data_IF_372066304634
#
_entry.id   IF_372066304634
#
_cell.length_a   1.000
_cell.length_b   1.000
_cell.length_c   1.000
_cell.angle_alpha   90.00
_cell.angle_beta   90.00
_cell.angle_gamma   90.00
#
_symmetry.space_group_name_H-M   'P 1'
#
loop_
_entity.id
_entity.type
_entity.pdbx_description
1 polymer ?
#
# COMPACT_ATOMS: atom_id res chain seq x y z
N UNK A 1 -15.88 10.07 -5.86
CA UNK A 1 -14.96 9.98 -5.06
C UNK A 1 -15.01 9.81 -3.67
N UNK A 2 -14.44 9.19 -2.45
CA UNK A 2 -14.09 8.82 -1.39
C UNK A 2 -12.92 9.46 -0.81
N UNK A 3 -13.43 10.51 0.43
CA UNK A 3 -12.37 11.36 1.36
C UNK A 3 -12.02 10.19 2.49
N UNK A 4 -10.93 10.08 3.00
CA UNK A 4 -10.49 9.55 3.78
C UNK A 4 -9.95 10.80 5.10
N UNK A 5 -9.68 12.02 4.41
CA UNK A 5 -8.64 13.00 4.81
C UNK A 5 -7.31 13.33 4.91
N UNK A 6 -6.60 13.73 5.48
CA UNK A 6 -5.20 13.55 5.31
C UNK A 6 -4.73 15.23 4.76
N UNK A 7 -3.11 15.69 4.15
CA UNK A 7 -3.14 17.01 4.15
C UNK A 7 -3.78 17.66 3.62
N UNK A 8 -4.29 17.00 2.07
CA UNK A 8 -5.05 17.66 1.26
C UNK A 8 -6.29 18.31 1.66
N UNK A 9 -6.81 17.64 2.69
CA UNK A 9 -8.14 18.46 3.06
C UNK A 9 -7.53 19.24 4.40
N UNK A 10 -6.73 19.61 4.94
CA UNK A 10 -6.21 20.18 5.89
C UNK A 10 -6.14 21.93 6.13
N UNK A 11 -6.73 23.26 7.04
CA UNK A 11 -7.23 23.84 7.33
C UNK A 11 -6.59 24.77 8.06
N UNK A 12 -6.06 26.58 7.63
CA UNK A 12 -5.23 26.48 9.39
C UNK A 12 -6.75 26.42 10.83
N UNK A 13 -5.93 26.37 11.83
CA UNK A 13 -6.28 26.37 13.18
C UNK A 13 -6.30 27.83 13.39
N UNK A 14 -7.47 28.56 14.30
CA UNK A 14 -6.61 29.71 15.26
C UNK A 14 -5.73 28.83 16.22
N UNK A 15 -4.88 29.31 16.47
CA UNK A 15 -3.89 29.28 17.45
C UNK A 15 -2.24 28.45 16.18
N UNK A 16 -2.68 28.51 15.49
CA UNK A 16 -1.37 27.66 14.79
C UNK A 16 -1.28 26.01 14.05
N UNK A 17 -0.62 26.02 13.12
CA UNK A 17 -0.69 24.42 12.68
C UNK A 17 -1.80 24.07 11.87
N UNK A 18 -2.04 23.22 11.68
CA UNK A 18 -3.24 22.56 10.43
C UNK A 18 -4.32 21.22 10.97
N UNK A 19 -5.57 21.68 10.58
CA UNK A 19 -6.20 20.79 11.00
C UNK A 19 -7.41 20.12 10.09
N UNK A 20 -7.70 18.70 9.70
CA UNK A 20 -8.82 18.60 8.70
C UNK A 20 -9.80 19.24 8.93
N UNK A 21 -10.34 19.46 7.36
CA UNK A 21 -11.40 20.79 7.71
C UNK A 21 -12.62 20.63 6.65
N UNK A 22 -11.65 20.48 5.12
CA UNK A 22 -12.16 20.44 3.93
C UNK A 22 -13.18 18.90 3.79
N UNK A 23 -14.26 19.08 3.15
CA UNK A 23 -14.79 18.00 2.58
C UNK A 23 -14.13 16.96 1.44
N UNK A 24 -14.99 16.24 0.45
CA UNK A 24 -14.65 15.87 -0.46
C UNK A 24 -15.41 16.85 -1.50
N UNK A 25 -16.55 17.83 -1.28
CA UNK A 25 -17.22 18.38 -2.57
C UNK A 25 -16.12 19.79 -2.38
N UNK A 26 -15.37 20.55 -0.97
CA UNK A 26 -14.68 21.82 -1.28
C UNK A 26 -13.45 21.02 -1.67
N UNK A 27 -12.95 19.82 -1.95
CA UNK A 27 -11.77 19.51 -2.63
C UNK A 27 -11.55 19.69 -3.89
N UNK A 28 -13.07 19.20 -4.02
CA UNK A 28 -13.49 19.08 -5.83
C UNK A 28 -14.09 20.81 -6.60
N UNK A 29 -14.20 20.81 -5.53
CA UNK A 29 -14.64 22.87 -6.13
C UNK A 29 -13.56 23.14 -6.30
N UNK A 30 -12.56 22.93 -5.52
CA UNK A 30 -11.13 24.15 -5.57
C UNK A 30 -10.63 23.60 -6.94
N UNK A 31 -10.55 22.44 -7.60
CA UNK A 31 -9.80 22.09 -8.88
C UNK A 31 -9.96 22.53 -9.84
N UNK A 32 -8.73 23.32 -10.74
CA UNK A 32 -9.07 23.92 -11.99
C UNK A 32 -9.30 23.01 -12.89
N UNK A 33 -9.71 22.74 -14.10
CA UNK A 33 -9.84 22.35 -15.46
C UNK A 33 -10.73 21.53 -15.12
N UNK A 34 -11.63 20.67 -13.55
CA UNK A 34 -12.22 19.72 -13.26
C UNK A 34 -13.31 19.65 -14.36
N UNK A 35 -14.30 20.49 -14.48
CA UNK A 35 -15.25 21.07 -15.36
C UNK A 35 -14.99 20.40 -16.79
N UNK A 36 -13.85 20.38 -17.27
CA UNK A 36 -13.46 19.70 -18.81
C UNK A 36 -13.54 18.46 -19.02
N UNK A 37 -13.68 17.45 -17.62
CA UNK A 37 -13.55 15.79 -17.90
C UNK A 37 -14.95 15.39 -17.94
N UNK A 38 -16.12 16.55 -17.72
CA UNK A 38 -17.44 15.47 -17.82
C UNK A 38 -17.71 14.93 -17.22
N UNK A 39 -17.38 14.74 -15.80
CA UNK A 39 -17.87 13.39 -15.16
C UNK A 39 -19.00 14.16 -14.00
N UNK A 40 -19.72 13.05 -13.80
CA UNK A 40 -20.63 13.10 -12.61
C UNK A 40 -19.97 12.05 -11.56
N UNK A 41 -19.91 12.80 -10.55
CA UNK A 41 -19.00 13.17 -9.10
C UNK A 41 -20.09 12.66 -7.89
N UNK A 42 -19.90 11.39 -7.60
CA UNK A 42 -20.77 11.03 -6.59
C UNK A 42 -19.45 11.34 -4.69
N UNK A 43 -19.71 12.30 -4.22
CA UNK A 43 -18.64 12.31 -3.16
C UNK A 43 -19.25 12.17 -1.57
N UNK A 44 -18.16 11.15 -1.18
CA UNK A 44 -18.68 10.39 -0.01
C UNK A 44 -17.35 10.44 0.89
N UNK A 45 -17.76 11.18 1.98
CA UNK A 45 -16.66 11.42 3.40
C UNK A 45 -17.03 9.94 3.97
N UNK A 46 -15.57 9.19 3.80
CA UNK A 46 -15.49 7.81 4.47
C UNK A 46 -14.89 8.10 5.95
N UNK A 47 -13.88 8.85 6.15
CA UNK A 47 -13.51 9.56 7.34
C UNK A 47 -12.72 10.84 7.21
N UNK A 48 -12.60 11.39 8.41
CA UNK A 48 -11.51 12.43 8.00
C UNK A 48 -10.71 12.36 9.22
N UNK A 49 -9.49 11.34 8.67
CA UNK A 49 -8.42 11.31 10.39
C UNK A 49 -6.97 11.37 9.71
N UNK A 50 -6.49 11.83 10.29
CA UNK A 50 -4.35 11.92 9.84
C UNK A 50 -4.22 10.28 9.33
N UNK A 51 -3.63 10.22 8.30
CA UNK A 51 -2.94 9.04 7.80
C UNK A 51 -2.51 7.82 8.81
N UNK A 52 -1.61 8.42 9.60
CA UNK A 52 -0.83 8.07 10.58
C UNK A 52 -1.89 7.23 11.52
N UNK A 53 -3.04 7.73 11.74
CA UNK A 53 -4.37 7.16 12.89
C UNK A 53 -4.97 5.91 12.06
N UNK A 54 -4.88 6.10 10.93
CA UNK A 54 -5.64 4.94 9.74
C UNK A 54 -5.20 3.57 10.28
N UNK A 55 -6.65 2.88 10.21
CA UNK A 55 -6.57 1.35 11.06
C UNK A 55 -7.20 0.20 9.51
N UNK A 56 -6.39 -0.95 9.91
CA UNK A 56 -6.81 -1.18 8.92
C UNK A 56 -8.17 -1.83 8.65
N UNK A 57 -8.94 -2.18 9.57
CA UNK A 57 -10.34 -2.48 9.56
C UNK A 57 -11.37 -1.09 8.68
N UNK A 58 -10.82 -0.11 8.64
CA UNK A 58 -11.36 1.12 8.37
C UNK A 58 -11.02 0.67 6.94
N UNK A 59 -9.69 0.29 6.16
CA UNK A 59 -9.53 0.40 4.93
C UNK A 59 -10.33 -1.00 4.46
N UNK A 60 -10.18 -1.96 5.08
CA UNK A 60 -11.54 -3.67 4.80
C UNK A 60 -13.11 -2.72 4.64
N UNK A 61 -13.26 -1.85 5.61
CA UNK A 61 -14.33 -1.26 5.23
C UNK A 61 -14.34 -0.39 4.33
N UNK A 62 -13.60 0.66 3.68
CA UNK A 62 -13.51 1.13 2.62
C UNK A 62 -13.63 0.23 1.29
N UNK A 63 -12.80 -0.97 1.16
CA UNK A 63 -12.80 -1.89 0.13
C UNK A 63 -14.51 -2.55 0.20
N UNK A 64 -14.49 -2.49 1.15
CA UNK A 64 -16.46 -3.67 0.76
C UNK A 64 -17.47 -2.11 0.26
N UNK A 65 -17.50 -1.12 0.95
CA UNK A 65 -17.72 0.55 -0.06
C UNK A 65 -17.48 0.64 -1.40
N UNK A 66 -16.11 0.76 -1.81
CA UNK A 66 -15.74 0.35 -3.27
C UNK A 66 -16.31 -0.54 -4.04
N UNK A 67 -16.69 -2.05 -3.38
CA UNK A 67 -17.08 -2.88 -3.87
C UNK A 67 -18.48 -2.72 -4.42
N UNK A 68 -19.26 -2.04 -3.10
CA UNK A 68 -20.74 -1.63 -3.52
C UNK A 68 -20.88 -0.31 -4.07
N UNK A 69 -20.11 1.06 -4.29
CA UNK A 69 -20.31 1.47 -5.08
C UNK A 69 -20.18 1.16 -6.78
N UNK A 70 -18.99 0.15 -6.99
CA UNK A 70 -19.06 -0.35 -8.43
C UNK A 70 -20.03 -0.98 -8.69
N UNK A 71 -20.41 -1.59 -7.98
CA UNK A 71 -21.75 -2.78 -8.14
C UNK A 71 -23.01 -1.71 -8.44
N UNK A 72 -23.06 -0.74 -7.79
CA UNK A 72 -24.03 0.03 -8.41
C UNK A 72 -24.15 1.27 -9.99
N UNK A 73 -22.79 0.66 -10.30
CA UNK A 73 -22.74 1.15 -11.88
C UNK A 73 -21.47 2.42 -11.95
N UNK A 74 -20.93 2.45 -10.71
CA UNK A 74 -19.56 3.56 -10.85
C UNK A 74 -18.44 3.23 -11.56
N UNK A 75 -17.94 3.88 -13.09
CA UNK A 75 -17.01 3.94 -13.61
C UNK A 75 -15.81 3.89 -13.10
N UNK A 76 -15.30 3.97 -12.22
CA UNK A 76 -13.99 3.86 -11.19
C UNK A 76 -14.11 5.18 -9.88
N UNK A 77 -13.14 4.51 -9.07
CA UNK A 77 -13.34 5.19 -7.81
C UNK A 77 -12.21 5.59 -7.51
N UNK A 78 -11.78 7.13 -7.03
CA UNK A 78 -10.89 8.22 -6.49
C UNK A 78 -10.82 8.24 -5.19
N UNK A 79 -9.86 7.93 -4.47
CA UNK A 79 -9.60 7.66 -2.65
C UNK A 79 -8.58 8.84 -2.33
N UNK A 80 -9.40 9.96 -1.28
CA UNK A 80 -8.47 10.98 -1.25
C UNK A 80 -7.46 10.71 0.00
N UNK A 81 -6.34 10.78 0.41
CA UNK A 81 -5.82 10.45 2.28
C UNK A 81 -4.54 10.96 2.29
N UNK A 82 -4.19 10.55 3.45
CA UNK A 82 -2.47 11.31 4.13
C UNK A 82 -2.16 10.59 3.00
N UNK A 83 -0.82 11.35 3.09
CA UNK A 83 0.51 10.53 2.61
C UNK A 83 1.24 9.58 3.52
N UNK A 84 1.51 9.54 4.82
CA UNK A 84 2.24 8.37 5.30
C UNK A 84 1.62 7.00 5.21
N UNK A 85 0.79 6.46 5.23
CA UNK A 85 -0.07 5.33 5.20
C UNK A 85 -0.01 5.17 3.44
N UNK A 86 -0.20 6.04 3.00
CA UNK A 86 -0.74 5.52 1.44
C UNK A 86 -0.58 4.18 0.69
N UNK A 87 0.87 4.39 0.81
CA UNK A 87 1.25 3.01 0.46
C UNK A 87 0.56 1.77 0.45
N UNK A 88 0.20 1.71 1.80
CA UNK A 88 -0.38 0.89 2.74
C UNK A 88 -1.62 0.30 2.56
N UNK A 89 -2.12 1.52 2.46
CA UNK A 89 -3.89 1.69 2.28
C UNK A 89 -4.40 1.03 0.47
N UNK A 90 -3.10 1.98 -0.45
CA UNK A 90 -3.56 1.35 -1.64
C UNK A 90 -3.55 -0.42 -1.72
N UNK A 91 -2.38 -0.62 -1.40
CA UNK A 91 -1.79 -2.54 -1.62
C UNK A 91 -3.03 -3.17 -0.91
N UNK A 92 -3.26 -2.57 0.17
CA UNK A 92 -4.59 -3.55 0.86
C UNK A 92 -5.63 -3.61 -0.20
N UNK A 93 -5.95 -2.37 -0.60
CA UNK A 93 -7.05 -2.26 -1.86
C UNK A 93 -6.83 -3.03 -2.94
N UNK A 94 -5.61 -2.81 -2.77
CA UNK A 94 -5.10 -3.89 -4.40
C UNK A 94 -5.32 -5.45 -4.65
N UNK A 95 -4.79 -5.55 -2.88
CA UNK A 95 -5.15 -7.46 -3.11
C UNK A 95 -6.85 -7.82 -2.53
N UNK A 96 -7.44 -7.06 -2.61
CA UNK A 96 -9.30 -7.12 -2.16
C UNK A 96 -9.86 -6.56 -3.04
N UNK A 97 -9.36 -6.19 -4.17
CA UNK A 97 -10.08 -5.56 -5.30
C UNK A 97 -9.98 -6.45 -6.76
N UNK A 98 -11.21 -7.01 -6.77
CA UNK A 98 -11.58 -8.04 -7.78
C UNK A 98 -11.77 -7.39 -9.11
N UNK A 99 -12.56 -6.31 -8.87
CA UNK A 99 -13.23 -5.88 -10.38
C UNK A 99 -12.35 -4.76 -11.26
N UNK A 100 -12.72 -4.89 -12.21
CA UNK A 100 -11.84 -4.49 -13.86
C UNK A 100 -12.23 -2.88 -13.44
N UNK A 101 -13.04 -2.26 -12.83
CA UNK A 101 -12.72 -0.87 -12.28
C UNK A 101 -11.95 0.38 -11.78
N UNK A 102 -11.10 0.95 -11.88
CA UNK A 102 -10.34 1.42 -11.74
C UNK A 102 -10.32 2.31 -10.09
N UNK A 103 -9.55 1.96 -9.60
CA UNK A 103 -9.49 2.67 -8.20
C UNK A 103 -8.09 3.35 -7.99
N UNK A 104 -8.27 4.27 -8.03
CA UNK A 104 -6.86 5.32 -7.75
C UNK A 104 -6.68 6.28 -6.66
N UNK A 105 -5.32 6.03 -5.60
CA UNK A 105 -5.67 6.74 -4.53
C UNK A 105 -4.66 7.94 -4.55
N UNK A 106 -4.63 8.69 -4.57
CA UNK A 106 -4.24 10.15 -4.32
C UNK A 106 -4.07 10.85 -2.94
N UNK A 107 -3.38 11.93 -3.05
CA UNK A 107 -2.99 12.62 -1.59
C UNK A 107 -2.46 14.04 -1.89
N UNK A 108 -1.71 14.64 -0.91
CA UNK A 108 -1.09 15.83 -1.02
C UNK A 108 0.17 15.90 -0.46
N UNK A 109 1.54 16.49 -1.14
CA UNK A 109 2.40 16.64 0.26
C UNK A 109 2.43 17.94 0.93
N UNK A 110 1.66 18.81 0.07
CA UNK A 110 1.46 20.54 0.49
C UNK A 110 0.03 20.58 1.13
N UNK A 111 0.08 21.56 2.07
CA UNK A 111 -1.28 21.64 2.62
C UNK A 111 -1.96 22.83 1.27
N UNK A 112 -3.51 22.67 1.41
CA UNK A 112 -3.82 24.04 0.59
C UNK A 112 -3.48 25.34 0.41
N UNK A 113 -2.59 26.12 1.76
CA UNK A 113 -2.54 27.36 1.48
C UNK A 113 -1.15 27.84 1.42
N UNK A 114 -0.18 26.51 0.82
CA UNK A 114 0.74 27.16 -0.11
C UNK A 114 1.08 27.48 -1.47
N UNK A 115 1.74 28.47 -1.45
CA UNK A 115 1.89 28.43 -3.32
C UNK A 115 2.21 27.54 -4.34
N UNK A 116 2.41 26.17 -3.85
CA UNK A 116 2.61 25.42 -4.94
C UNK A 116 2.10 24.03 -4.03
N UNK A 117 1.12 24.16 -3.81
CA UNK A 117 0.19 23.15 -3.09
C UNK A 117 -0.41 22.34 -4.04
N UNK A 118 0.07 20.88 -3.54
CA UNK A 118 -0.33 19.58 -4.90
C UNK A 118 -1.34 18.98 -5.49
N UNK A 119 -2.51 18.99 -3.99
CA UNK A 119 -3.45 18.45 -3.67
C UNK A 119 -4.57 18.83 -4.76
N UNK A 120 -4.34 20.25 -5.70
CA UNK A 120 -5.65 19.87 -7.27
C UNK A 120 -4.93 19.33 -7.89
N UNK A 121 -3.38 19.48 -8.13
CA UNK A 121 -3.22 18.88 -9.61
C UNK A 121 -3.41 17.56 -9.25
N UNK A 122 -3.03 16.62 -8.47
CA UNK A 122 -2.68 14.88 -8.12
C UNK A 122 -4.75 14.67 -7.83
N UNK A 123 -5.48 15.01 -7.33
CA UNK A 123 -6.91 15.36 -7.52
C UNK A 123 -7.09 15.27 -9.27
N UNK A 124 -6.76 15.82 -9.89
CA UNK A 124 -7.48 16.22 -11.07
C UNK A 124 -6.63 15.19 -12.03
N UNK A 125 -5.86 14.42 -12.11
CA UNK A 125 -4.49 13.55 -12.63
C UNK A 125 -5.52 12.27 -11.89
N UNK A 126 -5.80 12.05 -10.74
CA UNK A 126 -6.63 11.11 -10.21
C UNK A 126 -7.66 10.63 -10.66
N UNK A 127 -8.74 11.70 -11.24
CA UNK A 127 -9.65 11.60 -11.62
C UNK A 127 -9.29 11.00 -13.13
N UNK A 128 -8.42 11.52 -14.20
CA UNK A 128 -8.05 11.77 -15.27
C UNK A 128 -8.03 10.02 -15.65
N UNK A 129 -7.41 9.78 -14.47
CA UNK A 129 -6.93 7.96 -14.63
C UNK A 129 -8.26 7.43 -14.12
N UNK A 130 -8.83 7.78 -13.24
CA UNK A 130 -10.00 6.70 -13.15
C UNK A 130 -11.24 6.94 -14.03
N UNK A 131 -11.59 7.77 -15.01
CA UNK A 131 -12.14 8.18 -16.08
C UNK A 131 -11.23 7.54 -17.31
N UNK A 132 -10.27 7.01 -17.78
CA UNK A 132 -9.78 6.20 -18.83
C UNK A 132 -9.92 5.17 -19.12
N UNK A 133 -10.82 4.47 -19.86
CA UNK A 133 -10.95 2.90 -20.10
C UNK A 133 -9.89 2.20 -20.09
N UNK A 134 -8.49 2.67 -20.31
CA UNK A 134 -7.17 1.88 -20.57
C UNK A 134 -6.84 1.56 -18.61
N UNK A 135 -7.65 2.45 -17.73
CA UNK A 135 -7.22 2.05 -16.63
C UNK A 135 -7.78 0.46 -15.85
N UNK A 136 -8.60 0.37 -16.84
CA UNK A 136 -9.62 -0.51 -16.40
C UNK A 136 -8.55 -1.78 -16.53
N UNK A 137 -8.92 -3.04 -15.50
CA UNK A 137 -7.74 -4.26 -15.65
C UNK A 137 -6.36 -4.16 -14.57
N UNK A 138 -6.34 -3.04 -13.97
CA UNK A 138 -5.24 -2.50 -13.74
C UNK A 138 -4.81 -2.89 -12.31
N UNK A 139 -6.22 -2.91 -11.42
CA UNK A 139 -6.12 -2.59 -10.09
C UNK A 139 -6.19 -1.66 -9.55
N UNK A 140 -5.60 -1.37 -8.37
CA UNK A 140 -5.29 -0.03 -7.45
C UNK A 140 -4.46 0.62 -8.38
N UNK A 141 -4.06 1.88 -8.65
CA UNK A 141 -3.35 2.63 -8.69
C UNK A 141 -3.26 4.10 -8.17
N UNK A 142 -2.05 4.50 -7.89
CA UNK A 142 -1.68 5.67 -6.74
C UNK A 142 -1.15 6.62 -8.34
N UNK A 143 -1.41 7.81 -8.20
CA UNK A 143 -1.27 9.01 -8.62
C UNK A 143 -0.55 10.28 -7.89
N UNK A 144 0.63 10.27 -8.26
CA UNK A 144 1.27 11.53 -7.62
C UNK A 144 2.24 12.42 -8.84
N UNK A 145 2.65 13.62 -8.81
CA UNK A 145 3.21 14.55 -9.08
C UNK A 145 3.34 14.46 -11.18
N UNK A 146 2.04 13.95 -11.44
CA UNK A 146 1.89 13.21 -12.91
C UNK A 146 2.32 11.76 -12.87
N UNK A 147 2.82 11.01 -12.35
CA UNK A 147 3.13 9.67 -11.89
C UNK A 147 1.97 8.97 -11.87
N UNK A 148 1.96 8.23 -12.98
CA UNK A 148 0.94 6.71 -12.51
C UNK A 148 1.82 5.40 -11.91
N UNK A 149 1.30 4.97 -10.51
CA UNK A 149 2.30 3.77 -10.08
C UNK A 149 1.07 2.52 -9.82
N UNK A 150 1.90 1.45 -10.15
CA UNK A 150 0.82 0.32 -10.05
C UNK A 150 0.90 0.09 -8.11
N UNK A 151 -0.05 -0.11 -7.29
CA UNK A 151 -0.35 0.20 -5.91
C UNK A 151 0.79 -1.11 -5.01
N UNK A 152 1.20 -1.88 -6.03
CA UNK A 152 2.07 -3.61 -5.96
C UNK A 152 3.62 -3.10 -5.28
N UNK A 153 3.33 -1.44 -6.00
CA UNK A 153 5.40 -1.71 -6.63
C UNK A 153 5.49 0.07 -5.65
N UNK A 154 4.30 0.85 -5.41
CA UNK A 154 4.66 2.30 -4.65
C UNK A 154 4.85 2.69 -3.49
N UNK A 155 6.13 3.57 -3.46
CA UNK A 155 6.00 3.76 -2.10
C UNK A 155 6.74 5.22 -1.64
N UNK A 156 6.43 5.47 -0.67
CA UNK A 156 6.57 7.06 -0.30
C UNK A 156 8.11 6.95 -0.02
N UNK A 157 9.27 7.44 -0.69
CA UNK A 157 10.40 7.47 -0.72
C UNK A 157 10.83 9.14 -0.23
N UNK A 158 10.21 9.54 0.37
CA UNK A 158 10.37 11.24 1.00
C UNK A 158 9.50 11.66 1.90
N UNK A 159 9.86 12.58 2.75
CA UNK A 159 8.94 13.12 3.40
C UNK A 159 8.68 14.50 3.32
N UNK A 160 9.24 15.08 2.55
CA UNK A 160 8.72 16.33 2.22
C UNK A 160 8.63 17.10 0.76
N UNK A 161 8.77 16.07 -0.37
CA UNK A 161 8.95 16.43 -1.79
C UNK A 161 7.66 16.17 -2.13
N UNK A 162 7.33 17.18 -3.08
CA UNK A 162 6.14 16.98 -3.97
C UNK A 162 6.26 15.38 -4.90
N UNK A 163 7.28 15.02 -5.21
CA UNK A 163 7.83 13.99 -6.19
C UNK A 163 7.77 12.93 -5.20
N UNK A 164 7.14 12.32 -3.66
CA UNK A 164 7.68 11.89 -2.86
C UNK A 164 7.40 10.23 -3.16
N UNK A 165 6.24 10.05 -4.16
CA UNK A 165 5.90 8.34 -4.62
C UNK A 165 7.11 7.95 -5.53
N UNK A 166 7.07 6.91 -5.68
CA UNK A 166 7.67 6.42 -6.92
C UNK A 166 8.23 4.65 -6.40
N UNK A 167 7.81 3.65 -7.99
CA UNK A 167 8.11 2.46 -7.81
C UNK A 167 9.79 1.57 -8.46
N UNK A 168 9.70 0.86 -7.97
CA UNK A 168 10.96 0.60 -8.10
C UNK A 168 10.99 -0.74 -7.64
N UNK A 169 11.42 -1.91 -8.11
CA UNK A 169 12.29 -1.59 -9.46
C UNK A 169 11.10 -1.36 -10.53
N UNK A 170 11.47 -0.72 -11.59
CA UNK A 170 10.39 -1.06 -13.31
C UNK A 170 9.64 0.44 -13.14
N UNK A 171 9.62 1.35 -12.36
CA UNK A 171 9.23 2.39 -12.11
C UNK A 171 7.73 2.82 -12.52
N UNK A 172 7.22 4.12 -12.46
CA UNK A 172 5.72 4.19 -12.73
C UNK A 172 5.01 3.12 -13.90
N UNK A 173 3.91 2.82 -13.82
CA UNK A 173 3.41 2.26 -14.95
C UNK A 173 2.73 3.23 -15.82
N UNK A 174 2.42 4.44 -15.71
CA UNK A 174 2.45 5.04 -16.70
C UNK A 174 2.65 6.70 -16.27
N UNK A 175 2.15 7.61 -17.38
CA UNK A 175 2.53 9.31 -16.35
C UNK A 175 1.29 10.08 -17.05
N UNK A 176 0.89 11.23 -16.56
CA UNK A 176 -0.10 12.50 -17.40
C UNK A 176 0.63 13.12 -17.96
N UNK A 177 -0.04 13.12 -19.30
CA UNK A 177 0.98 13.74 -20.37
C UNK A 177 0.01 14.86 -21.45
N UNK A 178 -0.25 15.96 -21.18
CA UNK A 178 -0.82 16.76 -21.91
C UNK A 178 -2.42 16.66 -21.18
N UNK A 179 -2.64 16.53 -19.47
CA UNK A 179 -4.07 16.35 -19.45
C UNK A 179 -4.39 14.83 -19.64
N UNK A 180 -3.28 14.22 -20.21
CA UNK A 180 -4.04 12.43 -20.26
C UNK A 180 -3.73 11.28 -19.89
N UNK A 181 -4.26 10.45 -19.34
CA UNK A 181 -3.07 9.34 -18.64
C UNK A 181 -2.40 8.49 -20.21
N UNK A 182 -1.40 7.80 -20.27
CA UNK A 182 -0.38 7.44 -21.31
C UNK A 182 -0.32 6.17 -20.55
N UNK A 183 -0.48 5.20 -20.34
CA UNK A 183 0.27 3.90 -19.76
C UNK A 183 1.18 3.61 -20.71
N UNK A 184 2.68 3.30 -20.03
CA UNK A 184 3.90 2.78 -20.53
C UNK A 184 4.38 1.60 -20.25
N UNK A 185 3.40 0.85 -19.53
CA UNK A 185 3.96 -0.66 -18.94
C UNK A 185 2.16 -1.44 -19.12
N UNK A 186 2.56 -2.66 -19.24
CA UNK A 186 1.17 -3.67 -19.25
C UNK A 186 0.71 -3.66 -17.56
N UNK A 187 -0.60 -4.62 -17.21
CA UNK A 187 -0.66 -4.52 -16.02
C UNK A 187 0.04 -5.54 -14.95
N UNK A 188 0.24 -5.04 -14.12
CA UNK A 188 1.10 -5.73 -12.83
C UNK A 188 0.24 -7.11 -12.79
N UNK A 189 1.11 -8.20 -12.38
CA UNK A 189 0.66 -9.36 -11.59
C UNK A 189 0.08 -9.17 -10.86
N UNK A 190 -0.97 -9.46 -10.54
CA UNK A 190 -1.58 -9.40 -8.88
C UNK A 190 -2.37 -10.61 -8.24
N UNK A 191 -2.19 -10.45 -7.00
CA UNK A 191 -2.55 -11.50 -5.75
C UNK A 191 -4.56 -10.96 -5.74
N UNK A 192 -5.23 -11.53 -6.15
CA UNK A 192 -6.51 -10.89 -5.51
C UNK A 192 -7.41 -12.11 -4.22
N UNK A 193 -7.57 -11.43 -3.20
CA UNK A 193 -7.89 -12.42 -2.00
C UNK A 193 -9.29 -12.07 -1.56
N UNK A 194 -10.43 -13.16 -1.18
CA UNK A 194 -11.65 -12.48 -0.80
C UNK A 194 -11.39 -11.53 0.33
N UNK A 195 -12.64 -10.67 0.34
CA UNK A 195 -12.61 -9.90 1.23
C UNK A 195 -12.87 -10.02 3.03
N UNK A 196 -12.21 -10.21 3.79
CA UNK A 196 -12.50 -10.84 5.44
C UNK A 196 -13.97 -10.22 5.79
N UNK A 197 -13.75 -11.26 6.26
CA UNK A 197 -15.52 -10.93 6.88
C UNK A 197 -15.12 -9.89 8.17
N UNK A 198 -16.44 -9.35 8.50
CA UNK A 198 -16.78 -8.20 9.69
C UNK A 198 -16.08 -9.04 11.39
N UNK A 199 -15.33 -8.86 11.77
CA UNK A 199 -14.70 -9.00 13.09
C UNK A 199 -13.10 -8.59 13.26
N UNK A 200 -12.19 -9.34 14.40
CA UNK A 200 -10.74 -8.94 14.72
C UNK A 200 -9.98 -9.45 13.73
N UNK A 201 -9.42 -8.50 13.27
CA UNK A 201 -8.01 -8.86 12.14
C UNK A 201 -7.02 -9.36 12.79
N UNK A 202 -6.07 -10.26 12.07
CA UNK A 202 -5.13 -10.57 12.67
C UNK A 202 -3.98 -9.83 13.05
N UNK A 203 -3.12 -10.41 14.58
CA UNK A 203 -2.31 -9.39 14.62
C UNK A 203 -0.99 -9.98 14.15
N UNK A 204 -0.33 -8.65 13.19
CA UNK A 204 0.91 -9.20 12.28
C UNK A 204 1.83 -7.95 12.70
N UNK A 205 2.83 -7.90 13.55
CA UNK A 205 3.96 -7.24 13.59
C UNK A 205 4.83 -7.30 12.39
N UNK A 206 6.05 -6.09 12.51
CA UNK A 206 7.07 -5.94 11.90
C UNK A 206 7.77 -5.62 12.73
N UNK A 207 9.51 -5.95 12.62
CA UNK A 207 10.14 -6.37 13.33
C UNK A 207 11.44 -5.68 12.66
N UNK A 208 12.09 -4.52 12.69
CA UNK A 208 12.95 -4.38 11.69
C UNK A 208 14.43 -4.65 12.36
N UNK A 209 15.08 -5.13 11.76
CA UNK A 209 16.59 -5.58 12.39
C UNK A 209 17.33 -4.64 12.25
N UNK A 210 17.95 -4.20 13.56
CA UNK A 210 18.99 -3.13 13.76
C UNK A 210 20.78 -3.67 14.03
N UNK A 211 21.96 -3.35 13.80
CA UNK A 211 22.81 -3.38 14.13
C UNK A 211 23.11 -3.44 15.90
N UNK A 212 23.18 -5.20 16.55
CA UNK A 212 23.16 -4.82 17.52
C UNK A 212 21.98 -5.22 18.57
N UNK A 213 20.76 -5.76 17.18
CA UNK A 213 19.63 -5.62 18.21
C UNK A 213 19.32 -7.00 19.07
N UNK A 214 18.70 -6.85 19.93
CA UNK A 214 18.16 -7.79 21.03
C UNK A 214 17.33 -9.08 20.07
N UNK A 215 17.71 -10.06 20.40
CA UNK A 215 16.51 -11.21 19.84
C UNK A 215 15.26 -11.11 20.11
N UNK A 216 14.27 -11.33 18.96
CA UNK A 216 12.95 -10.97 19.28
C UNK A 216 12.61 -12.07 20.04
N UNK A 217 11.00 -11.57 20.61
CA UNK A 217 10.46 -12.36 21.77
C UNK A 217 10.12 -13.92 21.48
N UNK A 218 10.69 -14.65 21.95
CA UNK A 218 10.25 -15.71 21.64
C UNK A 218 8.81 -16.03 21.97
N UNK A 219 8.30 -15.43 22.83
CA UNK A 219 6.82 -16.01 23.31
C UNK A 219 5.69 -15.12 22.74
N UNK A 220 6.21 -14.03 21.35
CA UNK A 220 5.61 -12.99 20.72
C UNK A 220 4.00 -13.77 20.47
N UNK A 221 2.36 -13.10 21.37
CA UNK A 221 1.42 -13.12 20.88
C UNK A 221 1.05 -12.92 19.69
N UNK A 222 1.23 -13.39 18.74
CA UNK A 222 0.99 -12.81 17.17
C UNK A 222 0.34 -13.96 16.15
N UNK A 223 -0.58 -13.94 15.17
CA UNK A 223 -0.54 -14.63 13.96
C UNK A 223 0.12 -14.74 12.99
N UNK A 224 0.89 -13.77 12.63
CA UNK A 224 1.77 -13.77 12.30
C UNK A 224 3.14 -12.71 12.01
N UNK A 225 4.41 -13.19 11.51
CA UNK A 225 5.49 -11.91 11.77
C UNK A 225 5.95 -11.64 10.44
N UNK A 226 6.54 -10.34 10.64
CA UNK A 226 7.16 -10.00 9.65
C UNK A 226 8.35 -9.25 10.08
N UNK A 227 9.59 -9.75 8.92
CA UNK A 227 11.18 -9.38 9.54
C UNK A 227 11.53 -8.48 8.53
N UNK A 228 11.82 -7.36 8.73
CA UNK A 228 12.78 -6.68 7.62
C UNK A 228 14.53 -7.15 7.93
N UNK A 229 15.04 -8.03 7.35
CA UNK A 229 16.57 -8.19 7.32
C UNK A 229 17.28 -7.35 6.79
N UNK A 230 18.47 -7.63 7.41
CA UNK A 230 19.94 -6.44 6.42
C UNK A 230 19.96 -7.29 4.75
N UNK A 231 20.32 -6.38 3.94
CA UNK A 231 20.85 -6.38 2.68
C UNK A 231 19.56 -7.55 1.61
N UNK A 232 20.25 -8.77 1.33
CA UNK A 232 19.35 -9.48 0.64
C UNK A 232 18.81 -10.74 1.59
N UNK A 233 18.37 -10.63 2.99
CA UNK A 233 17.32 -11.17 3.99
C UNK A 233 18.21 -11.91 5.05
N UNK A 234 19.27 -11.27 5.59
CA UNK A 234 20.39 -11.51 6.89
C UNK A 234 19.55 -11.30 7.70
N UNK A 235 20.15 -11.90 8.97
CA UNK A 235 19.95 -11.61 10.31
C UNK A 235 21.32 -11.93 10.97
N UNK A 236 21.14 -11.58 12.85
CA UNK A 236 22.14 -11.90 13.42
C UNK A 236 22.09 -13.31 13.59
N UNK A 237 22.81 -14.55 13.63
CA UNK A 237 23.24 -15.50 14.02
C UNK A 237 22.16 -15.70 15.19
N UNK A 238 22.23 -15.06 16.34
CA UNK A 238 21.21 -15.09 17.50
C UNK A 238 19.78 -15.08 17.35
N UNK A 239 19.76 -14.41 16.29
CA UNK A 239 17.98 -14.09 15.75
C UNK A 239 17.60 -15.58 15.39
N UNK A 240 18.33 -16.43 14.52
CA UNK A 240 18.10 -17.88 13.94
C UNK A 240 16.97 -18.81 14.58
N UNK A 241 17.32 -19.89 15.53
CA UNK A 241 16.73 -20.13 16.64
C UNK A 241 15.41 -19.40 17.51
N UNK A 242 15.32 -18.21 17.66
CA UNK A 242 13.88 -17.67 18.30
C UNK A 242 13.19 -17.56 17.09
N UNK A 243 13.35 -17.23 15.71
CA UNK A 243 13.18 -17.05 14.86
C UNK A 243 11.93 -18.69 14.11
N UNK A 244 13.31 -19.66 13.96
CA UNK A 244 12.68 -20.80 14.08
C UNK A 244 11.35 -21.45 15.24
N UNK A 245 11.60 -21.04 16.33
CA UNK A 245 10.25 -21.47 17.22
C UNK A 245 9.21 -20.41 16.88
N UNK A 246 9.21 -19.17 16.39
CA UNK A 246 7.89 -18.48 16.33
C UNK A 246 7.24 -19.23 14.57
N UNK A 247 8.46 -19.64 13.73
CA UNK A 247 8.15 -20.14 12.75
C UNK A 247 7.28 -21.18 12.49
N UNK A 248 7.65 -22.24 13.74
CA UNK A 248 7.27 -23.75 14.36
C UNK A 248 5.26 -23.59 14.49
N UNK A 249 5.01 -22.25 14.73
CA UNK A 249 3.96 -21.38 15.35
C UNK A 249 3.14 -20.87 14.26
N UNK A 250 3.59 -20.07 13.80
CA UNK A 250 3.09 -19.35 12.91
C UNK A 250 3.64 -18.88 11.62
N UNK A 251 2.92 -18.31 9.93
CA UNK A 251 3.87 -17.48 9.17
C UNK A 251 4.76 -16.74 9.66
N UNK A 252 6.01 -16.62 9.43
CA UNK A 252 7.24 -16.01 9.64
C UNK A 252 8.21 -15.60 8.81
N UNK A 253 7.53 -14.19 7.97
CA UNK A 253 7.88 -13.41 6.52
C UNK A 253 8.95 -13.07 6.76
N UNK A 254 10.12 -13.05 5.68
CA UNK A 254 11.55 -12.48 5.81
C UNK A 254 11.09 -11.54 4.42
N UNK A 255 11.54 -10.41 4.68
CA UNK A 255 11.12 -9.44 3.97
C UNK A 255 11.94 -8.37 4.08
N UNK A 256 13.30 -7.70 3.25
CA UNK A 256 14.61 -6.40 3.01
C UNK A 256 13.58 -5.26 3.66
N UNK A 257 15.10 -4.54 4.39
CA UNK A 257 15.13 -3.36 5.05
C UNK A 257 15.43 -2.38 3.72
N UNK A 258 15.86 -2.93 2.61
CA UNK A 258 16.97 -2.19 2.02
C UNK A 258 15.74 -1.37 0.86
N UNK A 259 14.36 -2.13 1.40
CA UNK A 259 13.22 -1.36 0.53
C UNK A 259 13.65 -1.23 -0.92
N UNK A 260 14.63 -2.12 -1.50
CA UNK A 260 15.01 -2.22 -2.75
C UNK A 260 15.19 -3.47 -2.95
N UNK A 261 14.88 -4.52 -4.27
CA UNK A 261 15.54 -5.57 -4.41
C UNK A 261 14.85 -6.54 -3.79
N UNK A 262 15.18 -8.46 -3.86
CA UNK A 262 13.95 -9.33 -3.22
C UNK A 262 15.13 -9.48 -2.04
N UNK A 263 14.54 -10.26 -1.44
CA UNK A 263 15.00 -11.20 -0.10
C UNK A 263 15.57 -12.58 -1.50
N UNK A 264 16.99 -12.61 -1.10
CA UNK A 264 17.44 -13.73 -2.00
C UNK A 264 17.12 -15.38 -1.28
N UNK A 265 17.23 -16.31 -1.94
CA UNK A 265 16.82 -17.49 -1.60
C UNK A 265 17.99 -18.64 -1.34
N UNK A 266 19.45 -18.61 -1.99
CA UNK A 266 19.77 -19.57 -2.35
C UNK A 266 21.81 -19.52 -2.49
N UNK A 267 22.09 -18.21 -1.90
CA UNK A 267 23.29 -17.36 -2.08
C UNK A 267 24.13 -17.48 -1.12
N UNK A 268 24.30 -17.58 0.37
CA UNK A 268 24.78 -17.51 1.66
C UNK A 268 24.16 -18.35 2.80
N UNK A 269 25.14 -19.31 3.20
CA UNK A 269 25.38 -20.42 3.76
C UNK A 269 25.68 -20.52 5.60
N UNK A 270 25.60 -19.19 5.67
CA UNK A 270 25.93 -19.21 7.15
C UNK A 270 24.74 -18.53 8.08
N UNK A 271 25.05 -19.01 9.90
CA UNK A 271 23.93 -19.33 10.63
C UNK A 271 23.44 -17.69 10.46
N UNK A 272 21.64 -17.41 9.98
CA UNK A 272 21.81 -15.88 9.97
C UNK A 272 21.00 -15.58 8.42
N UNK A 273 21.93 -16.45 7.19
CA UNK A 273 21.83 -16.00 6.62
C UNK A 273 20.56 -16.58 5.94
N UNK A 274 19.90 -15.71 5.01
CA UNK A 274 18.87 -16.22 3.85
C UNK A 274 18.29 -17.79 3.52
N UNK A 275 19.35 -18.57 3.31
CA UNK A 275 19.08 -19.48 3.22
C UNK A 275 18.62 -20.68 4.45
N UNK A 276 19.90 -20.44 5.77
CA UNK A 276 19.49 -20.98 6.70
C UNK A 276 17.91 -20.58 7.08
N UNK A 277 17.82 -19.30 7.19
CA UNK A 277 16.91 -18.43 7.82
C UNK A 277 15.19 -19.16 6.59
N UNK A 278 15.29 -19.72 5.52
CA UNK A 278 14.27 -20.13 4.79
C UNK A 278 14.73 -21.84 4.74
N UNK A 279 15.34 -22.53 5.23
CA UNK A 279 15.69 -23.93 5.71
C UNK A 279 14.69 -24.00 7.19
N UNK A 280 14.76 -22.94 7.95
CA UNK A 280 14.08 -22.67 9.31
C UNK A 280 12.50 -22.66 8.79
N UNK A 281 11.71 -22.78 7.77
CA UNK A 281 10.66 -22.80 7.39
C UNK A 281 10.08 -20.79 7.45
N UNK A 282 11.23 -19.71 7.51
CA UNK A 282 10.68 -18.67 7.11
C UNK A 282 10.06 -18.32 6.03
N UNK A 283 9.22 -17.37 5.26
CA UNK A 283 8.45 -17.21 3.96
C UNK A 283 9.23 -16.26 3.32
N UNK A 284 9.94 -15.93 2.55
CA UNK A 284 11.14 -14.76 1.54
C UNK A 284 9.74 -14.50 1.35
N UNK A 285 9.90 -13.02 1.00
CA UNK A 285 8.78 -11.67 0.68
C UNK A 285 9.12 -11.47 -0.72
N UNK A 286 9.91 -11.99 -1.69
CA UNK A 286 11.07 -11.28 -2.71
C UNK A 286 11.08 -10.37 -2.63
N UNK A 287 10.10 -9.32 -3.86
CA UNK A 287 10.53 -8.02 -3.78
C UNK A 287 9.36 -7.42 -2.88
N UNK A 288 8.66 -7.68 -2.09
CA UNK A 288 7.57 -7.17 -1.52
C UNK A 288 8.44 -6.80 -0.08
N UNK A 289 8.62 -4.78 -0.37
CA UNK A 289 8.63 -4.66 1.27
C UNK A 289 8.12 -4.48 2.71
N UNK A 290 8.94 -4.52 3.46
CA UNK A 290 8.32 -5.00 4.71
C UNK A 290 6.83 -4.56 5.26
N UNK A 291 6.52 -3.23 4.48
CA UNK A 291 5.35 -2.53 5.13
C UNK A 291 4.10 -3.75 4.02
N UNK A 292 4.33 -3.90 2.63
CA UNK A 292 3.32 -4.66 1.99
C UNK A 292 3.42 -5.95 2.42
N UNK A 293 4.32 -6.19 3.02
CA UNK A 293 4.38 -8.06 3.18
C UNK A 293 3.53 -8.36 4.39
N UNK A 294 3.84 -6.69 4.99
CA UNK A 294 2.87 -6.97 6.43
C UNK A 294 1.31 -6.98 5.96
N UNK A 295 0.72 -6.12 5.08
CA UNK A 295 -0.38 -5.91 4.71
C UNK A 295 -0.98 -7.32 3.92
N UNK A 296 -0.27 -8.20 3.22
CA UNK A 296 -0.56 -8.84 2.42
C UNK A 296 -0.52 -10.40 3.46
N UNK A 297 0.61 -10.40 4.30
CA UNK A 297 0.04 -11.64 5.58
C UNK A 297 -1.06 -11.23 5.74
N UNK A 298 -1.62 -9.78 6.51
CA UNK A 298 -2.90 -9.64 7.34
C UNK A 298 -4.35 -9.83 6.56
N UNK A 299 -3.86 -9.52 5.18
CA UNK A 299 -4.56 -9.96 4.45
C UNK A 299 -5.24 -11.33 4.01
N UNK A 300 -4.00 -11.94 3.84
CA UNK A 300 -4.18 -13.62 3.63
C UNK A 300 -4.85 -14.46 4.90
N UNK A 301 -4.39 -14.07 6.40
CA UNK A 301 -4.65 -14.70 7.49
C UNK A 301 -6.12 -14.15 7.75
N UNK A 302 -6.62 -13.11 7.61
CA UNK A 302 -7.40 -12.50 7.41
C UNK A 302 -8.89 -13.00 6.94
N UNK A 303 -8.91 -13.48 5.51
CA UNK A 303 -9.21 -14.32 4.97
C UNK A 303 -9.43 -15.93 5.47
N UNK A 304 -8.81 -16.28 6.60
CA UNK A 304 -8.35 -17.52 6.76
C UNK A 304 -7.84 -18.83 6.23
N UNK A 305 -6.22 -17.59 5.56
CA UNK A 305 -5.60 -18.58 4.83
C UNK A 305 -4.59 -19.14 6.42
N UNK A 306 -4.44 -20.81 5.39
CA UNK A 306 -3.07 -21.03 6.13
C UNK A 306 -1.75 -20.91 5.90
N UNK A 307 -0.73 -21.74 6.50
CA UNK A 307 0.92 -21.29 5.59
C UNK A 307 0.78 -21.79 4.66
N UNK A 308 0.29 -22.38 3.84
CA UNK A 308 0.78 -23.08 2.03
C UNK A 308 -0.29 -22.11 1.61
N UNK A 309 -1.47 -21.93 1.77
CA UNK A 309 -2.09 -20.39 1.24
C UNK A 309 -0.83 -18.73 1.84
N UNK A 310 0.08 -18.58 2.32
CA UNK A 310 0.84 -17.68 3.14
C UNK A 310 1.53 -17.85 1.64
N UNK A 311 2.66 -19.18 2.11
CA UNK A 311 3.50 -19.04 0.49
C UNK A 311 3.11 -19.11 -0.81
N UNK A 312 2.10 -19.45 -0.92
CA UNK A 312 1.58 -19.70 -2.61
C UNK A 312 1.33 -17.67 -2.30
N UNK A 313 0.62 -16.79 -1.96
CA UNK A 313 0.28 -15.83 -2.01
C UNK A 313 1.75 -15.14 -1.88
N UNK A 314 2.86 -15.10 -1.23
CA UNK A 314 4.18 -14.81 -1.26
C UNK A 314 4.48 -14.68 -2.57
N UNK A 315 4.71 -16.44 -3.14
CA UNK A 315 5.75 -16.68 -4.34
C UNK A 315 4.80 -15.88 -5.74
N UNK A 316 3.35 -15.68 -5.61
CA UNK A 316 3.02 -14.97 -6.28
C UNK A 316 3.17 -13.15 -6.57
N UNK A 317 3.01 -12.35 -5.30
CA UNK A 317 3.12 -11.16 -5.28
C UNK A 317 4.63 -11.26 -4.83
N UNK A 318 5.42 -11.46 -4.81
CA UNK A 318 6.98 -11.42 -4.48
C UNK A 318 7.54 -11.72 -5.94
N UNK A 319 7.40 -12.66 -6.76
CA UNK A 319 7.68 -12.72 -8.03
C UNK A 319 8.55 -13.63 -7.90
N UNK A 320 8.76 -14.61 -6.52
CA UNK A 320 9.32 -15.99 -6.28
C UNK A 320 9.08 -17.51 -6.84
N UNK A 321 8.64 -17.30 -8.26
CA UNK A 321 7.90 -18.18 -9.42
C UNK A 321 9.12 -18.35 -10.11
N UNK A 322 9.31 -19.73 -10.61
CA UNK A 322 10.07 -20.52 -11.21
C UNK A 322 10.75 -19.88 -12.40
#
# INVERSE_FOLDING_TARGET
MCGLGGTIAMTAVPGGGLAPALTAGELVAAVPGLAALNLELDLVDVANEPSASLRTAEIVALSRRIGALLAAGADGVVVTQGTDTLEECAYLLDVLHERPEPVVVTGAMRHPLLAGADGPANVLAALTVAADPRARGRGVLVTFADEIHAASRVRKRHSTSVAAFGSAPGGPVGQLVEGRARFLAGATDRVVLPLPAAGALPRVPLIVAALGADEPDRNLAADGLVVAAFGAGHLPQWWAEPLAELAARMPVVLASRTLAGPVLTDTYGFPGSERDLIERDLIPAGFLDPAKARILLLAVLAGGGDRQRVRDAFAAAGGLGA
#
